data_IF_283827378869
#
_entry.id   IF_283827378869
#
_cell.length_a   1.000
_cell.length_b   1.000
_cell.length_c   1.000
_cell.angle_alpha   90.00
_cell.angle_beta   90.00
_cell.angle_gamma   90.00
#
_symmetry.space_group_name_H-M   'P 1'
#
loop_
_entity.id
_entity.type
_entity.pdbx_description
1 polymer ?
#
# COMPACT_ATOMS: atom_id res chain seq x y z
N UNK A 1 -7.85 6.71 -5.94
CA UNK A 1 -7.53 7.20 -4.32
C UNK A 1 -8.88 7.03 -3.33
N UNK A 2 -9.39 7.81 -4.06
CA UNK A 2 -10.73 8.10 -3.07
C UNK A 2 -11.86 7.26 -3.56
N UNK A 3 -12.05 6.70 -4.19
CA UNK A 3 -13.00 5.38 -4.39
C UNK A 3 -12.56 4.79 -3.52
N UNK A 4 -11.25 4.28 -3.01
CA UNK A 4 -10.76 3.15 -2.49
C UNK A 4 -10.76 3.92 -0.94
N UNK A 5 -10.54 4.90 -0.67
CA UNK A 5 -10.29 5.36 0.66
C UNK A 5 -12.14 5.36 1.16
N UNK A 6 -13.03 6.00 0.36
CA UNK A 6 -14.33 5.88 1.01
C UNK A 6 -14.87 4.39 1.21
N UNK A 7 -14.72 3.56 -0.12
CA UNK A 7 -15.21 2.35 -0.03
C UNK A 7 -14.50 1.44 1.34
N UNK A 8 -13.29 1.62 2.01
CA UNK A 8 -12.67 1.28 2.67
C UNK A 8 -12.77 1.68 4.21
N UNK A 9 -13.24 2.93 4.25
CA UNK A 9 -13.75 3.29 5.44
C UNK A 9 -15.00 2.96 5.82
N UNK A 10 -16.11 3.37 4.62
CA UNK A 10 -17.25 2.89 4.81
C UNK A 10 -17.34 1.46 5.01
N UNK A 11 -16.81 0.14 4.55
CA UNK A 11 -16.94 -1.12 4.99
C UNK A 11 -16.43 -1.58 6.16
N UNK A 12 -15.15 -0.41 6.81
CA UNK A 12 -14.68 -0.65 7.78
C UNK A 12 -15.23 -0.10 8.93
N UNK A 13 -16.11 0.77 9.01
CA UNK A 13 -17.07 1.77 10.10
C UNK A 13 -18.40 0.53 10.29
N UNK A 14 -18.78 -0.28 9.49
CA UNK A 14 -19.80 -1.26 8.86
C UNK A 14 -19.69 -2.15 9.71
N UNK A 15 -18.53 -3.20 9.08
CA UNK A 15 -18.20 -3.87 9.84
C UNK A 15 -16.89 -5.21 10.39
N UNK A 16 -16.14 -3.53 11.08
CA UNK A 16 -14.83 -3.75 11.70
C UNK A 16 -14.60 -2.62 12.87
N UNK A 17 -16.44 -2.09 13.13
CA UNK A 17 -16.01 -0.89 14.14
C UNK A 17 -15.30 -1.55 15.35
N UNK A 18 -15.72 -2.34 15.93
CA UNK A 18 -14.57 -2.90 17.27
C UNK A 18 -13.27 -2.77 16.82
N UNK A 19 -12.56 -2.72 16.04
CA UNK A 19 -11.35 -2.81 15.62
C UNK A 19 -10.85 -1.47 14.55
N UNK A 20 -11.98 -0.86 14.05
CA UNK A 20 -11.68 0.28 13.32
C UNK A 20 -12.05 1.87 14.02
N UNK A 21 -11.27 2.44 14.19
CA UNK A 21 -11.29 3.45 15.15
C UNK A 21 -10.72 4.97 13.98
N UNK A 22 -12.29 5.71 14.00
CA UNK A 22 -12.56 6.66 13.16
C UNK A 22 -11.75 7.98 13.46
N UNK A 23 -11.08 8.08 14.22
CA UNK A 23 -9.97 9.06 15.03
C UNK A 23 -9.78 10.64 13.81
N UNK A 24 -10.25 10.32 12.73
CA UNK A 24 -9.55 11.62 11.80
C UNK A 24 -8.03 11.67 11.60
N UNK A 25 -7.84 12.63 10.78
CA UNK A 25 -6.28 12.75 10.09
C UNK A 25 -5.84 13.84 10.21
N UNK A 26 -5.01 14.70 10.82
CA UNK A 26 -4.69 16.18 9.93
C UNK A 26 -3.25 15.72 8.92
N UNK A 27 -3.58 16.32 7.99
CA UNK A 27 -2.79 15.94 7.03
C UNK A 27 -2.19 17.73 7.03
N UNK A 28 -0.70 17.48 7.70
CA UNK A 28 0.33 18.89 7.36
C UNK A 28 1.03 19.25 6.06
N UNK A 29 0.74 20.19 5.00
CA UNK A 29 1.41 20.42 4.24
C UNK A 29 2.85 20.59 4.41
N UNK A 30 4.17 20.30 4.13
CA UNK A 30 5.32 20.73 3.73
C UNK A 30 5.92 22.00 3.28
N UNK A 31 4.98 22.15 2.57
CA UNK A 31 5.52 23.87 1.61
C UNK A 31 3.84 24.54 1.09
N UNK A 32 4.05 25.84 0.70
CA UNK A 32 3.08 26.32 0.43
C UNK A 32 2.08 25.99 -1.18
N UNK A 33 3.19 25.24 -2.09
CA UNK A 33 2.61 24.75 -3.11
C UNK A 33 1.96 23.62 -2.63
N UNK A 34 2.07 22.67 -1.83
CA UNK A 34 1.26 21.59 -0.82
C UNK A 34 0.02 21.52 -0.41
N UNK A 35 -0.36 22.96 0.05
CA UNK A 35 -1.11 23.67 0.68
C UNK A 35 -2.33 24.20 -0.73
N UNK A 36 -1.43 25.06 -1.45
CA UNK A 36 -2.15 25.19 -2.89
C UNK A 36 -3.39 23.95 -3.57
N UNK A 37 -2.34 22.99 -3.55
CA UNK A 37 -3.03 21.45 -4.03
C UNK A 37 -3.81 20.97 -3.32
N UNK A 38 -3.63 21.01 -2.20
CA UNK A 38 -5.17 20.36 -1.18
C UNK A 38 -6.37 21.25 -1.45
N UNK A 39 -5.65 22.70 -1.34
CA UNK A 39 -7.10 23.60 -1.16
C UNK A 39 -8.16 23.36 -2.52
N UNK A 40 -6.95 23.30 -3.69
CA UNK A 40 -7.53 22.79 -5.16
C UNK A 40 -8.11 21.58 -5.06
N UNK A 41 -8.14 20.49 -4.71
CA UNK A 41 -8.40 18.95 -4.63
C UNK A 41 -9.82 19.09 -3.95
N UNK A 42 -9.73 19.62 -2.90
CA UNK A 42 -10.92 19.77 -1.34
C UNK A 42 -12.23 19.91 -2.16
N UNK A 43 -12.11 21.13 -3.47
CA UNK A 43 -13.62 21.15 -4.16
C UNK A 43 -14.11 19.88 -4.45
N UNK A 44 -13.31 18.54 -4.72
CA UNK A 44 -13.12 17.52 -5.66
C UNK A 44 -13.53 16.05 -4.89
N UNK A 45 -13.36 16.50 -3.64
CA UNK A 45 -12.91 15.40 -2.62
C UNK A 45 -14.70 14.79 -2.09
N UNK A 46 -14.84 13.40 -2.38
CA UNK A 46 -16.06 12.88 -1.92
C UNK A 46 -16.49 12.85 -0.67
N UNK A 47 -15.65 13.39 0.42
CA UNK A 47 -15.38 12.97 1.75
C UNK A 47 -15.15 14.35 2.55
N UNK A 48 -16.18 13.69 3.91
CA UNK A 48 -15.55 15.65 5.42
C UNK A 48 -14.45 15.88 4.95
N UNK A 49 -13.61 16.83 4.40
CA UNK A 49 -12.25 17.78 4.62
C UNK A 49 -12.55 19.10 5.41
N UNK A 50 -11.96 19.47 6.39
CA UNK A 50 -11.78 20.65 6.62
C UNK A 50 -10.31 21.50 6.46
N UNK A 51 -10.04 22.49 5.60
CA UNK A 51 -8.93 22.76 6.16
C UNK A 51 -8.92 23.97 7.25
N UNK A 52 -7.73 24.30 8.38
CA UNK A 52 -7.75 24.60 9.76
C UNK A 52 -6.58 25.43 9.60
N UNK A 53 -6.31 26.96 9.74
CA UNK A 53 -5.74 27.57 9.77
C UNK A 53 -4.43 26.90 10.65
N UNK A 54 -3.12 28.02 10.73
CA UNK A 54 -1.74 27.18 11.98
C UNK A 54 -2.74 28.06 13.13
N UNK A 55 -3.36 28.77 13.38
CA UNK A 55 -3.78 29.44 14.96
C UNK A 55 -4.86 28.13 15.47
N UNK A 56 -5.73 27.70 14.79
CA UNK A 56 -6.63 26.38 14.93
C UNK A 56 -6.04 24.76 15.20
N UNK A 57 -4.77 25.02 15.43
CA UNK A 57 -3.65 23.29 15.80
C UNK A 57 -2.83 23.86 15.96
N UNK A 58 -3.05 24.93 17.29
CA UNK A 58 -1.65 25.22 18.17
C UNK A 58 -1.30 24.17 19.08
N UNK A 59 -1.58 23.01 19.56
CA UNK A 59 -1.10 22.00 19.60
C UNK A 59 -0.26 20.72 18.91
N UNK A 60 -0.24 21.85 17.36
CA UNK A 60 1.31 21.09 16.94
C UNK A 60 2.06 22.30 16.95
N UNK A 61 3.62 22.10 16.70
CA UNK A 61 4.48 23.40 16.90
C UNK A 61 4.88 23.73 15.69
N UNK A 62 5.33 25.08 16.03
CA UNK A 62 5.44 25.76 14.75
C UNK A 62 7.16 25.04 14.19
N UNK A 63 8.10 24.80 13.40
CA UNK A 63 7.15 25.10 11.74
C UNK A 63 6.56 24.08 11.17
N UNK A 64 5.99 22.83 11.57
CA UNK A 64 5.43 22.09 11.14
C UNK A 64 3.56 22.12 10.84
N UNK A 65 3.29 23.16 11.72
CA UNK A 65 1.62 23.94 11.62
C UNK A 65 1.92 25.79 10.57
N UNK A 66 3.06 25.72 9.88
CA UNK A 66 3.06 26.85 9.20
C UNK A 66 2.15 27.28 8.33
N UNK A 67 1.89 26.41 7.29
CA UNK A 67 0.59 26.10 6.26
C UNK A 67 -0.78 25.47 6.79
N UNK A 68 -1.06 25.42 8.30
CA UNK A 68 -2.68 25.08 8.23
C UNK A 68 -2.25 23.59 8.62
N UNK A 69 -3.47 22.91 8.59
CA UNK A 69 -3.70 21.53 8.52
C UNK A 69 -5.40 21.14 7.31
N UNK A 70 -5.00 19.78 6.92
CA UNK A 70 -6.55 19.20 6.30
C UNK A 70 -6.52 18.55 7.21
N UNK A 71 -8.02 18.43 7.54
CA UNK A 71 -8.59 17.44 8.41
C UNK A 71 -9.33 16.48 7.71
N UNK A 72 -8.79 15.47 7.65
CA UNK A 72 -9.99 14.36 7.27
C UNK A 72 -10.58 13.90 8.03
N UNK A 73 -11.63 13.75 8.47
CA UNK A 73 -12.60 13.16 9.03
C UNK A 73 -12.65 11.70 9.57
N UNK A 74 -13.16 11.28 7.94
CA UNK A 74 -13.24 9.83 7.53
C UNK A 74 -11.92 9.43 8.00
N UNK A 75 -10.86 9.79 8.49
CA UNK A 75 -9.75 8.53 8.13
C UNK A 75 -9.56 7.94 9.89
N UNK A 76 -9.42 6.95 9.79
CA UNK A 76 -8.49 6.45 11.03
C UNK A 76 -7.70 5.07 11.19
N UNK A 77 -7.69 4.21 12.38
CA UNK A 77 -6.90 3.33 13.05
C UNK A 77 -7.59 2.55 12.45
N UNK A 78 -6.70 1.02 11.65
CA UNK A 78 -7.32 -0.17 11.97
C UNK A 78 -6.34 -0.94 12.45
N UNK A 79 -6.84 -2.17 13.42
CA UNK A 79 -6.07 -2.85 13.75
C UNK A 79 -5.47 -3.79 12.89
N UNK A 80 -4.05 -3.65 12.12
CA UNK A 80 -3.63 -4.56 10.73
C UNK A 80 -4.03 -6.03 11.49
N UNK A 81 -3.30 -6.81 12.60
CA UNK A 81 -3.37 -8.13 12.70
C UNK A 81 -4.59 -8.45 12.64
N UNK A 82 -5.42 -7.85 13.56
CA UNK A 82 -6.63 -8.72 13.98
C UNK A 82 -7.52 -8.48 12.80
N UNK A 83 -7.88 -7.42 12.04
CA UNK A 83 -8.38 -7.19 10.53
C UNK A 83 -7.85 -8.30 10.00
N UNK A 84 -6.52 -8.74 9.18
CA UNK A 84 -6.44 -9.90 8.70
C UNK A 84 -6.48 -11.00 9.15
N UNK A 85 -6.92 -11.49 10.31
CA UNK A 85 -7.17 -12.59 10.87
C UNK A 85 -8.61 -12.37 10.81
N UNK A 86 -9.35 -11.86 10.97
CA UNK A 86 -10.94 -12.32 10.89
C UNK A 86 -11.10 -12.44 8.87
N UNK A 87 -10.38 -11.93 8.19
CA UNK A 87 -10.47 -11.74 6.62
C UNK A 87 -10.55 -13.57 6.58
N UNK A 88 -9.48 -13.73 6.74
CA UNK A 88 -8.91 -15.05 6.64
C UNK A 88 -10.56 -16.30 7.44
N UNK A 89 -10.95 -16.48 8.68
CA UNK A 89 -11.90 -17.00 8.84
C UNK A 89 -12.54 -17.92 8.47
N UNK A 90 -12.62 -17.93 7.38
CA UNK A 90 -13.72 -18.51 5.95
C UNK A 90 -12.61 -19.41 5.27
N UNK A 91 -11.52 -19.15 5.53
CA UNK A 91 -10.30 -19.65 4.13
C UNK A 91 -9.88 -21.12 4.96
N UNK A 92 -9.04 -22.04 4.16
CA UNK A 92 -8.17 -23.08 4.47
C UNK A 92 -6.67 -22.49 4.67
N UNK A 93 -6.40 -21.82 5.88
CA UNK A 93 -4.93 -21.46 6.45
C UNK A 93 -3.81 -22.16 5.66
N UNK A 94 -2.86 -22.80 5.98
CA UNK A 94 -1.74 -23.04 5.64
C UNK A 94 -0.46 -22.45 6.06
N UNK A 95 0.08 -22.63 7.19
CA UNK A 95 1.04 -21.52 7.84
C UNK A 95 2.19 -22.54 7.64
N UNK A 96 3.61 -21.73 7.72
CA UNK A 96 5.08 -22.55 8.06
C UNK A 96 5.40 -23.19 6.68
N UNK A 97 4.43 -22.21 5.92
CA UNK A 97 4.70 -22.73 4.16
C UNK A 97 5.98 -22.10 3.56
N UNK A 98 7.00 -22.11 2.68
CA UNK A 98 7.47 -21.41 2.01
C UNK A 98 7.52 -22.07 0.71
N UNK A 99 6.75 -21.11 0.05
CA UNK A 99 6.36 -21.14 -1.42
C UNK A 99 7.55 -21.18 -2.46
N UNK A 100 8.71 -22.40 -2.70
CA UNK A 100 9.79 -21.89 -3.66
C UNK A 100 9.38 -21.54 -5.09
N UNK A 101 8.44 -22.37 -5.41
CA UNK A 101 8.07 -22.53 -6.76
C UNK A 101 6.75 -22.80 -6.79
N UNK A 102 5.69 -22.77 -8.37
CA UNK A 102 4.61 -23.02 -8.66
C UNK A 102 4.79 -24.22 -9.95
N UNK A 103 3.72 -25.48 -10.08
CA UNK A 103 4.48 -26.06 -10.98
C UNK A 103 3.14 -25.71 -11.99
N UNK A 104 3.47 -26.09 -13.27
CA UNK A 104 1.91 -25.90 -14.08
C UNK A 104 1.91 -27.39 -14.99
N UNK A 105 0.69 -28.28 -14.73
CA UNK A 105 0.67 -29.45 -15.27
C UNK A 105 -0.33 -28.89 -16.55
N UNK A 106 -1.10 -29.91 -17.35
CA UNK A 106 -1.73 -29.89 -18.12
C UNK A 106 -3.45 -29.31 -17.75
N UNK A 107 -3.86 -29.24 -16.72
CA UNK A 107 -5.32 -29.34 -16.51
C UNK A 107 -4.93 -28.55 -14.74
N UNK A 108 -4.50 -27.91 -13.97
CA UNK A 108 -3.91 -27.34 -12.73
C UNK A 108 -2.70 -26.68 -12.60
N UNK A 109 -2.56 -25.77 -11.52
CA UNK A 109 -1.15 -25.33 -10.88
C UNK A 109 -1.18 -26.49 -9.48
N UNK A 110 0.71 -26.74 -9.23
CA UNK A 110 0.37 -27.61 -7.92
C UNK A 110 1.35 -26.32 -7.48
N UNK A 111 0.92 -26.03 -6.05
CA UNK A 111 1.63 -25.53 -4.97
C UNK A 111 1.90 -26.17 -3.59
N UNK A 112 3.05 -26.64 -3.25
CA UNK A 112 2.62 -27.34 -1.94
C UNK A 112 2.22 -28.96 -1.73
N UNK A 113 2.28 -29.40 -2.50
CA UNK A 113 1.39 -30.46 -3.31
C UNK A 113 0.05 -30.44 -3.34
N UNK A 114 -0.16 -29.19 -3.34
CA UNK A 114 -2.29 -28.77 -3.44
C UNK A 114 -2.27 -28.52 -5.15
N UNK A 115 -3.12 -28.99 -5.53
CA UNK A 115 -4.18 -28.54 -6.89
C UNK A 115 -4.33 -27.55 -6.94
N UNK A 116 -4.78 -26.33 -7.68
CA UNK A 116 -5.52 -25.72 -7.99
C UNK A 116 -5.93 -25.40 -9.30
N UNK A 117 -6.51 -24.85 -9.93
CA UNK A 117 -6.95 -24.43 -11.30
C UNK A 117 -6.66 -22.99 -11.45
N UNK A 118 -6.31 -22.39 -10.63
CA UNK A 118 -5.57 -20.96 -10.84
C UNK A 118 -4.72 -20.78 -9.66
N UNK A 119 -3.78 -19.57 -9.66
CA UNK A 119 -2.48 -19.16 -8.51
C UNK A 119 -2.43 -17.63 -8.64
N UNK A 120 -3.09 -17.05 -7.15
CA UNK A 120 -2.95 -15.65 -7.19
C UNK A 120 -1.83 -15.27 -6.34
N UNK A 121 -0.82 -14.60 -6.45
CA UNK A 121 0.36 -14.47 -5.68
C UNK A 121 0.68 -13.29 -5.28
N UNK A 122 0.20 -13.23 -3.97
CA UNK A 122 0.28 -12.11 -2.92
C UNK A 122 1.08 -11.98 -1.98
N UNK A 123 2.33 -12.00 -2.52
CA UNK A 123 3.84 -12.25 -1.79
C UNK A 123 4.46 -11.04 -1.11
N UNK A 124 4.07 -10.10 -1.20
CA UNK A 124 4.16 -8.82 -1.00
C UNK A 124 5.82 -8.14 -1.65
N UNK A 125 6.65 -7.57 -1.49
CA UNK A 125 8.23 -7.30 -2.07
C UNK A 125 8.99 -8.46 -1.95
N UNK A 126 8.31 -9.95 -1.93
CA UNK A 126 9.32 -10.66 -1.81
C UNK A 126 8.58 -11.26 -3.84
N UNK A 127 9.73 -11.17 -4.76
CA UNK A 127 10.09 -11.46 -6.26
C UNK A 127 10.18 -13.06 -6.35
N UNK A 128 10.69 -13.76 -5.57
CA UNK A 128 11.14 -15.18 -5.74
C UNK A 128 10.29 -15.97 -6.78
N UNK A 129 9.15 -15.62 -6.37
CA UNK A 129 7.96 -16.60 -7.33
C UNK A 129 7.87 -15.83 -8.78
N UNK A 130 8.25 -14.43 -9.09
CA UNK A 130 7.36 -13.67 -10.06
C UNK A 130 8.53 -14.11 -11.53
N UNK A 131 8.01 -14.95 -12.41
CA UNK A 131 9.24 -15.39 -13.33
C UNK A 131 9.32 -14.82 -14.67
N UNK A 132 8.50 -13.23 -14.76
CA UNK A 132 8.89 -12.37 -15.64
C UNK A 132 9.48 -11.05 -15.47
N UNK A 133 10.64 -10.70 -15.92
CA UNK A 133 11.28 -9.74 -16.14
C UNK A 133 10.81 -8.20 -15.45
N UNK A 134 9.86 -8.32 -16.60
CA UNK A 134 8.92 -6.90 -16.01
C UNK A 134 8.23 -6.28 -15.07
N UNK A 135 7.79 -7.79 -14.53
CA UNK A 135 7.61 -7.39 -13.37
C UNK A 135 9.07 -7.58 -12.06
N UNK A 136 9.83 -8.64 -11.73
CA UNK A 136 10.90 -7.82 -11.08
C UNK A 136 11.51 -6.58 -11.03
N UNK A 137 11.66 -6.24 -12.29
CA UNK A 137 11.70 -4.64 -12.14
C UNK A 137 11.08 -3.72 -11.89
N UNK A 138 9.82 -3.86 -11.78
CA UNK A 138 8.56 -3.87 -11.54
C UNK A 138 8.40 -3.43 -9.83
N UNK A 139 8.09 -4.46 -9.13
CA UNK A 139 8.41 -4.85 -8.15
C UNK A 139 9.47 -3.74 -7.35
N UNK A 140 9.65 -3.24 -6.28
CA UNK A 140 9.90 -2.15 -5.86
C UNK A 140 10.34 -2.57 -4.11
N UNK A 141 11.00 -2.77 -3.40
CA UNK A 141 11.25 -3.46 -1.65
C UNK A 141 11.33 -1.92 -0.89
N UNK A 142 10.41 -1.47 -0.01
CA UNK A 142 10.53 -0.04 0.84
C UNK A 142 10.55 -0.69 2.16
N UNK A 143 11.77 -0.86 2.77
CA UNK A 143 12.01 -1.11 4.08
C UNK A 143 11.46 0.71 5.05
N UNK A 144 11.06 -0.09 6.15
CA UNK A 144 10.63 1.06 6.89
C UNK A 144 10.16 0.40 8.78
N UNK A 145 10.75 1.61 9.38
CA UNK A 145 10.72 1.08 10.72
C UNK A 145 9.45 1.79 11.15
N UNK A 146 8.66 1.41 12.45
CA UNK A 146 7.83 2.37 13.59
C UNK A 146 7.90 2.00 14.44
N UNK A 147 7.98 2.54 15.28
CA UNK A 147 7.98 2.33 16.79
C UNK A 147 6.36 2.73 17.42
N UNK A 148 6.25 1.69 18.36
CA UNK A 148 5.08 2.20 19.39
C UNK A 148 5.24 3.03 20.84
N UNK A 149 5.26 3.68 21.28
CA UNK A 149 5.41 4.83 22.29
C UNK A 149 3.93 4.33 23.53
N UNK A 150 4.47 4.36 24.53
CA UNK A 150 3.92 4.80 25.40
C UNK A 150 4.30 5.95 26.36
N UNK A 151 3.23 7.33 26.11
CA UNK A 151 2.96 8.56 26.45
C UNK A 151 1.84 9.51 26.49
N UNK A 152 1.84 10.60 26.81
CA UNK A 152 0.64 11.54 26.63
C UNK A 152 1.14 12.33 25.91
N UNK A 153 -0.08 12.74 24.93
CA UNK A 153 -0.14 14.01 23.77
C UNK A 153 -1.67 14.30 23.73
N UNK A 154 -1.54 15.34 23.52
CA UNK A 154 -2.73 16.32 23.62
C UNK A 154 -3.65 16.05 22.29
N UNK A 155 -3.58 14.79 21.50
CA UNK A 155 -4.14 14.80 20.37
C UNK A 155 -5.03 13.41 20.38
N UNK A 156 -5.97 13.81 20.03
CA UNK A 156 -6.67 12.02 19.83
C UNK A 156 -7.02 12.07 18.03
N UNK A 157 -6.19 12.24 17.36
CA UNK A 157 -6.40 11.86 15.92
C UNK A 157 -5.09 11.32 15.44
N UNK A 158 -5.10 11.05 13.82
CA UNK A 158 -3.73 10.89 13.44
C UNK A 158 -2.99 12.17 13.16
N UNK A 159 -1.95 12.25 12.92
CA UNK A 159 -0.90 13.70 12.20
C UNK A 159 -0.17 12.81 11.15
N UNK A 160 -0.35 13.77 9.95
CA UNK A 160 0.59 13.28 8.63
C UNK A 160 1.43 14.00 8.59
N UNK A 161 2.87 14.09 8.89
CA UNK A 161 3.66 15.28 8.87
C UNK A 161 5.03 14.69 7.86
N UNK A 162 6.09 15.28 8.49
CA UNK A 162 7.22 14.71 8.39
C UNK A 162 7.57 13.00 8.51
N UNK A 163 6.68 13.18 9.82
CA UNK A 163 6.27 11.43 10.27
C UNK A 163 5.05 11.20 10.55
N UNK A 164 4.29 10.15 10.61
CA UNK A 164 3.08 10.09 10.77
C UNK A 164 2.65 9.45 12.30
N UNK A 165 2.50 10.58 12.80
CA UNK A 165 1.68 9.84 14.82
C UNK A 165 0.71 9.25 14.65
N UNK A 166 0.30 8.43 15.35
CA UNK A 166 -1.33 8.16 15.46
C UNK A 166 -1.87 8.23 16.20
N UNK A 167 -3.04 8.81 16.43
CA UNK A 167 -4.05 9.34 17.54
C UNK A 167 -3.39 8.34 18.76
N UNK A 168 -3.50 9.02 20.33
CA UNK A 168 -3.36 8.10 21.40
C UNK A 168 -4.44 7.66 21.71
N UNK A 169 -4.03 5.80 22.09
CA UNK A 169 -5.22 5.15 22.26
C UNK A 169 -4.57 4.23 23.48
N UNK A 170 -5.50 4.12 24.69
CA UNK A 170 -5.04 3.30 25.89
C UNK A 170 -3.64 4.06 26.27
N UNK A 171 -3.44 4.90 26.19
CA UNK A 171 -1.95 5.81 26.09
C UNK A 171 -0.96 5.39 25.45
N UNK A 172 -1.18 4.71 24.53
CA UNK A 172 -0.25 4.31 23.16
C UNK A 172 -0.37 5.32 22.15
N UNK A 173 0.47 5.29 21.58
CA UNK A 173 0.76 5.78 20.01
C UNK A 173 1.49 5.12 19.31
N UNK A 174 1.60 5.31 17.74
CA UNK A 174 2.79 4.67 16.82
C UNK A 174 3.33 6.16 15.94
N UNK A 175 4.42 5.83 15.89
CA UNK A 175 5.57 7.06 15.66
C UNK A 175 6.30 6.09 14.36
N UNK A 176 6.10 6.64 13.24
CA UNK A 176 6.59 6.25 11.75
C UNK A 176 6.11 7.03 10.46
N UNK A 177 6.84 6.26 9.37
CA UNK A 177 7.31 5.75 8.93
C UNK A 177 9.10 5.78 8.57
N UNK A 178 9.89 5.35 8.81
CA UNK A 178 11.22 5.14 8.09
C UNK A 178 11.44 4.80 6.58
N UNK A 179 11.94 5.22 5.60
CA UNK A 179 11.96 5.08 4.40
C UNK A 179 13.28 4.80 3.88
N UNK A 180 14.03 3.39 3.44
CA UNK A 180 14.75 2.93 2.76
C UNK A 180 14.83 1.58 1.31
N UNK A 181 14.86 2.28 0.47
CA UNK A 181 14.89 1.71 -0.69
C UNK A 181 15.63 0.13 -0.23
N UNK A 182 15.03 -1.11 -0.43
CA UNK A 182 15.82 -2.54 -0.37
C UNK A 182 15.21 -3.40 -0.75
N UNK A 183 15.79 -4.48 -1.18
CA UNK A 183 15.13 -5.52 -1.93
C UNK A 183 15.32 -6.80 -0.43
N UNK A 184 15.84 -6.51 0.46
CA UNK A 184 15.78 -7.21 1.72
C UNK A 184 15.82 -6.48 2.93
N UNK A 185 15.48 -7.74 4.24
CA UNK A 185 14.84 -6.88 5.00
C UNK A 185 16.17 -6.18 6.20
N UNK A 186 16.54 -5.22 5.85
CA UNK A 186 17.55 -4.69 6.92
C UNK A 186 17.69 -4.58 8.53
N UNK A 187 16.71 -4.88 9.46
CA UNK A 187 16.24 -5.30 10.55
C UNK A 187 15.73 -3.73 11.53
N UNK A 188 15.12 -3.85 12.02
CA UNK A 188 15.18 -2.57 13.37
C UNK A 188 16.78 -2.06 14.01
N UNK A 189 16.66 -0.53 14.30
CA UNK A 189 17.38 0.13 15.12
C UNK A 189 17.02 1.02 16.26
N UNK A 190 17.71 0.45 17.00
CA UNK A 190 17.39 1.81 18.31
C UNK A 190 17.81 3.35 17.73
N UNK A 191 18.84 3.57 16.66
CA UNK A 191 19.14 4.98 15.97
C UNK A 191 18.02 5.45 15.17
N UNK A 192 17.47 4.51 14.47
CA UNK A 192 16.11 4.60 13.55
C UNK A 192 15.06 5.35 15.00
N UNK A 193 15.04 4.72 15.13
CA UNK A 193 13.64 4.74 16.76
C UNK A 193 13.96 6.13 17.43
N UNK A 194 15.15 6.83 17.99
CA UNK A 194 15.52 7.71 18.28
C UNK A 194 15.19 9.54 17.18
N UNK A 195 15.66 8.65 15.99
CA UNK A 195 15.16 9.67 14.64
C UNK A 195 13.91 9.77 14.72
N UNK A 196 13.13 8.62 15.03
CA UNK A 196 10.97 8.53 15.10
C UNK A 196 10.74 9.79 15.91
N UNK A 197 11.08 9.31 17.45
CA UNK A 197 10.96 10.49 18.33
C UNK A 197 11.77 11.85 18.84
N UNK A 198 12.52 12.22 17.76
CA UNK A 198 13.29 13.40 17.68
C UNK A 198 12.11 14.06 16.13
N UNK A 199 12.14 13.42 15.33
CA UNK A 199 10.78 14.11 14.08
C UNK A 199 8.95 14.09 14.85
N UNK A 200 8.88 13.15 15.59
CA UNK A 200 7.30 13.45 15.92
C UNK A 200 7.42 14.53 17.14
N UNK A 201 9.18 14.96 17.97
CA UNK A 201 8.59 15.49 19.04
C UNK A 201 9.25 17.44 18.28
N UNK A 202 9.48 17.25 17.43
CA UNK A 202 9.32 18.69 16.75
C UNK A 202 7.91 18.96 16.02
N UNK A 203 6.84 17.83 15.82
CA UNK A 203 5.83 17.95 15.30
C UNK A 203 4.65 18.28 16.35
N UNK A 204 4.77 17.33 17.74
CA UNK A 204 4.12 17.56 18.80
C UNK A 204 4.46 17.55 20.10
N UNK A 205 4.14 17.83 21.58
CA UNK A 205 4.97 17.56 22.23
C UNK A 205 4.70 16.62 23.11
N UNK A 206 5.81 15.17 22.84
CA UNK A 206 5.60 14.50 23.98
C UNK A 206 6.15 14.86 25.64
N UNK A 207 5.44 14.03 26.15
CA UNK A 207 5.41 14.68 27.57
C UNK A 207 6.28 13.25 28.63
N UNK A 208 5.82 12.37 27.82
CA UNK A 208 6.43 11.20 28.12
C UNK A 208 6.80 10.43 26.62
N UNK A 209 8.04 9.94 26.88
CA UNK A 209 8.40 8.55 25.58
C UNK A 209 9.07 7.70 26.02
N UNK A 210 8.06 6.58 26.49
CA UNK A 210 8.94 4.82 26.69
C UNK A 210 8.75 4.55 25.72
N UNK A 211 9.35 4.06 24.58
CA UNK A 211 9.50 3.12 23.55
C UNK A 211 9.27 2.18 24.21
N UNK A 212 8.00 0.75 23.28
CA UNK A 212 7.49 -0.24 24.24
C UNK A 212 7.88 -1.25 23.33
N UNK A 213 8.12 -0.43 21.58
CA UNK A 213 8.27 -1.74 20.31
C UNK A 213 8.38 -0.77 19.19
N UNK A 214 9.71 -1.24 18.71
CA UNK A 214 10.20 -1.04 17.33
C UNK A 214 9.69 -2.49 16.34
N UNK A 215 8.91 -2.03 15.21
CA UNK A 215 8.84 -2.81 14.02
C UNK A 215 9.23 -2.33 12.66
N UNK A 216 10.08 -3.46 11.99
CA UNK A 216 10.38 -3.01 10.63
C UNK A 216 9.22 -4.06 9.69
N UNK A 217 9.66 -3.06 8.29
CA UNK A 217 8.47 -4.20 7.57
C UNK A 217 9.06 -4.14 5.99
N UNK A 218 9.26 -4.61 5.50
CA UNK A 218 9.74 -5.01 3.91
C UNK A 218 7.98 -4.42 2.95
N UNK A 219 7.67 -3.08 2.59
CA UNK A 219 6.97 -3.02 1.64
C UNK A 219 7.09 -3.36 0.06
N UNK A 220 6.34 -3.55 -0.49
CA UNK A 220 5.86 -4.00 -1.85
C UNK A 220 5.43 -2.60 -2.73
N UNK A 221 6.22 -1.59 -3.43
CA UNK A 221 5.70 -0.41 -4.38
C UNK A 221 5.82 -0.88 -5.55
N UNK A 222 5.05 -0.64 -6.37
CA UNK A 222 5.56 -0.34 -7.96
C UNK A 222 6.40 0.81 -8.36
N UNK A 223 7.01 0.64 -9.35
CA UNK A 223 7.88 1.91 -10.27
C UNK A 223 6.83 3.28 -10.40
N UNK A 224 5.28 3.08 -10.74
CA UNK A 224 4.43 3.91 -11.15
C UNK A 224 3.42 4.53 -9.69
N UNK A 225 3.82 3.86 -8.59
CA UNK A 225 2.91 4.06 -7.12
C UNK A 225 1.55 3.29 -7.27
N UNK A 226 1.26 2.64 -8.12
CA UNK A 226 -0.17 2.41 -8.60
C UNK A 226 0.38 0.68 -8.11
N UNK A 227 -0.84 0.18 -7.39
CA UNK A 227 -0.68 -1.49 -7.14
C UNK A 227 -0.84 -2.05 -8.73
N UNK A 228 -0.44 -3.47 -8.53
CA UNK A 228 0.12 -4.33 -9.65
C UNK A 228 -1.05 -5.86 -9.00
N UNK A 229 -2.21 -5.32 -10.49
CA UNK A 229 -3.40 -6.53 -10.18
C UNK A 229 -3.65 -7.40 -11.56
N UNK A 230 -3.97 -7.88 -11.91
CA UNK A 230 -4.36 -8.79 -13.31
C UNK A 230 -3.48 -10.22 -13.32
N UNK A 231 -3.65 -10.45 -14.37
CA UNK A 231 -2.91 -11.77 -15.31
C UNK A 231 -1.07 -11.39 -15.51
N UNK A 232 -0.92 -12.74 -15.50
CA UNK A 232 0.46 -12.24 -15.58
C UNK A 232 0.74 -12.98 -17.53
N UNK A 233 1.44 -11.98 -17.93
CA UNK A 233 2.14 -11.68 -19.97
C UNK A 233 3.18 -12.89 -19.41
N UNK A 234 3.10 -13.67 -20.81
CA UNK A 234 4.16 -14.14 -21.09
C UNK A 234 4.85 -13.15 -22.24
N UNK A 235 5.69 -12.58 -21.25
CA UNK A 235 6.42 -12.02 -22.28
C UNK A 235 7.25 -12.19 -23.52
N UNK A 236 8.46 -13.46 -23.49
CA UNK A 236 8.72 -14.17 -24.65
C UNK A 236 8.55 -13.93 -25.47
N UNK A 237 6.74 -15.22 -24.96
CA UNK A 237 5.88 -15.65 -26.10
C UNK A 237 4.93 -14.46 -26.88
N UNK A 238 4.97 -13.74 -26.10
CA UNK A 238 4.34 -12.26 -26.76
C UNK A 238 5.18 -11.17 -27.41
N UNK A 239 6.32 -11.61 -27.21
CA UNK A 239 7.06 -10.71 -28.13
C UNK A 239 7.96 -11.35 -29.19
N UNK A 240 7.72 -12.56 -28.97
CA UNK A 240 8.29 -13.47 -30.10
C UNK A 240 7.11 -13.32 -31.61
N UNK A 241 6.12 -13.50 -30.73
CA UNK A 241 4.62 -13.25 -32.09
C UNK A 241 4.80 -11.92 -32.68
N UNK A 242 5.17 -10.69 -31.53
CA UNK A 242 4.81 -9.37 -31.91
C UNK A 242 5.69 -8.58 -31.98
N UNK A 243 6.81 -8.18 -32.60
CA UNK A 243 8.14 -7.98 -32.49
C UNK A 243 7.99 -6.76 -32.66
N UNK A 244 7.13 -6.11 -33.05
CA UNK A 244 6.94 -4.27 -33.33
C UNK A 244 6.45 -4.41 -31.93
N UNK A 245 5.77 -4.26 -31.00
CA UNK A 245 5.71 -4.42 -29.53
C UNK A 245 6.80 -3.34 -29.23
N UNK A 246 8.33 -3.68 -29.55
CA UNK A 246 9.26 -2.93 -29.18
C UNK A 246 9.47 -1.68 -29.74
N UNK A 247 8.85 -1.23 -30.80
CA UNK A 247 8.39 -0.25 -31.56
C UNK A 247 7.66 0.59 -30.40
N UNK A 248 6.97 0.29 -29.67
CA UNK A 248 5.49 1.38 -29.05
C UNK A 248 4.35 1.28 -30.01
N UNK A 249 4.09 -0.05 -31.21
CA UNK A 249 2.73 -0.64 -31.43
C UNK A 249 2.17 -0.92 -30.50
N UNK A 250 0.70 -0.10 -30.83
CA UNK A 250 -0.55 -1.15 -29.75
C UNK A 250 -1.10 -1.97 -30.30
N UNK A 251 -1.65 -2.52 -29.12
CA UNK A 251 -2.21 -4.03 -29.28
C UNK A 251 -3.44 -4.44 -28.39
N UNK A 252 -4.26 -4.78 -28.61
CA UNK A 252 -5.61 -5.26 -28.61
C UNK A 252 -4.82 -6.81 -27.36
N UNK A 253 -6.49 -7.05 -25.99
CA UNK A 253 -5.99 -7.67 -25.26
C UNK A 253 -5.95 -9.44 -25.85
N UNK A 254 -6.75 -9.04 -26.58
CA UNK A 254 -7.53 -10.58 -26.94
C UNK A 254 -5.74 -11.33 -27.81
N UNK A 255 -4.70 -10.28 -28.10
CA UNK A 255 -3.56 -10.88 -28.91
C UNK A 255 -2.05 -11.10 -27.88
N UNK A 256 -2.84 -10.81 -26.54
CA UNK A 256 -1.71 -11.18 -25.54
C UNK A 256 -1.55 -12.48 -25.41
N UNK A 257 -0.25 -13.12 -25.41
CA UNK A 257 -0.10 -14.30 -24.36
C UNK A 257 -0.07 -14.58 -23.00
N UNK A 258 -0.74 -15.01 -22.71
CA UNK A 258 -0.73 -15.10 -21.07
C UNK A 258 -0.86 -16.19 -20.47
N UNK A 259 0.14 -16.66 -19.07
CA UNK A 259 0.45 -17.42 -18.43
C UNK A 259 -0.40 -18.34 -17.97
N UNK A 260 -1.68 -18.59 -18.65
CA UNK A 260 -2.81 -18.85 -17.75
C UNK A 260 -3.44 -18.53 -17.03
N UNK A 261 -3.75 -19.19 -16.14
CA UNK A 261 -4.78 -18.62 -14.64
C UNK A 261 -3.82 -18.42 -13.64
N UNK A 262 -2.67 -17.72 -14.04
CA UNK A 262 -1.39 -17.18 -13.00
C UNK A 262 -1.95 -15.67 -12.75
N UNK A 263 -2.04 -15.04 -11.66
CA UNK A 263 -2.12 -13.76 -11.29
C UNK A 263 -1.19 -13.33 -10.01
N UNK A 264 -1.30 -11.55 -10.39
CA UNK A 264 -0.35 -10.75 -9.68
C UNK A 264 -1.61 -10.07 -8.35
N UNK A 265 -0.87 -9.61 -7.24
CA UNK A 265 -1.60 -8.92 -6.47
C UNK A 265 -0.47 -8.55 -5.19
N UNK A 266 0.20 -7.19 -5.85
CA UNK A 266 0.68 -6.60 -5.28
C UNK A 266 1.23 -5.01 -5.47
N UNK A 267 2.35 -4.41 -4.74
CA UNK A 267 2.68 -3.17 -5.23
C UNK A 267 1.82 -2.19 -4.48
N UNK A 268 0.87 -2.13 -3.02
CA UNK A 268 0.08 -1.22 -2.71
C UNK A 268 0.33 -0.03 -1.68
N UNK A 269 2.05 -0.06 -1.67
CA UNK A 269 2.74 0.89 -1.03
C UNK A 269 2.73 0.97 0.67
N UNK A 270 2.49 2.32 0.76
CA UNK A 270 1.96 2.53 2.21
C UNK A 270 0.18 2.52 2.44
N UNK A 271 -0.19 2.96 1.50
CA UNK A 271 -1.64 3.01 1.11
C UNK A 271 -2.30 1.82 1.24
N UNK A 272 -1.62 0.62 2.11
CA UNK A 272 -2.22 -0.92 1.47
C UNK A 272 -3.56 -1.16 2.29
N UNK A 273 -4.10 -0.26 3.18
CA UNK A 273 -5.49 -0.86 3.91
C UNK A 273 -6.79 -0.37 3.22
N UNK A 274 -6.68 1.03 2.81
CA UNK A 274 -7.21 1.35 1.74
C UNK A 274 -7.45 0.90 0.11
N UNK A 275 -6.38 0.72 -0.72
CA UNK A 275 -6.15 0.63 -1.87
C UNK A 275 -6.07 -0.79 -2.00
N UNK A 276 -5.59 -1.92 -1.17
CA UNK A 276 -5.38 -3.08 -1.37
C UNK A 276 -6.64 -4.06 -1.09
N UNK A 277 -7.88 -3.36 -0.02
CA UNK A 277 -9.15 -3.63 0.14
C UNK A 277 -9.99 -3.56 -1.26
N UNK A 278 -9.60 -2.50 -1.33
CA UNK A 278 -10.54 -1.68 -2.76
C UNK A 278 -10.25 -2.54 -4.08
N UNK A 279 -9.24 -2.38 -4.38
CA UNK A 279 -8.62 -3.49 -5.62
C UNK A 279 -8.63 -5.01 -5.51
N UNK A 280 -8.69 -5.43 -4.16
CA UNK A 280 -8.91 -6.93 -4.28
C UNK A 280 -10.80 -7.22 -4.40
N UNK A 281 -11.22 -6.15 -4.24
CA UNK A 281 -12.74 -6.47 -4.81
C UNK A 281 -13.13 -6.69 -6.47
N UNK A 282 -12.19 -5.25 -6.81
CA UNK A 282 -12.36 -4.88 -8.47
C UNK A 282 -11.63 -6.78 -9.36
N UNK A 283 -10.69 -6.86 -8.62
CA UNK A 283 -9.97 -7.93 -9.07
C UNK A 283 -11.03 -9.36 -8.58
N UNK A 284 -11.37 -9.67 -7.60
CA UNK A 284 -12.47 -10.69 -7.52
C UNK A 284 -13.87 -10.33 -8.42
N UNK A 285 -14.54 -9.64 -8.93
CA UNK A 285 -15.21 -9.16 -10.13
C UNK A 285 -14.39 -9.60 -11.13
N UNK A 286 -13.23 -9.30 -11.61
CA UNK A 286 -12.56 -9.20 -12.59
C UNK A 286 -12.50 -10.81 -12.92
N UNK A 287 -12.22 -11.92 -12.01
CA UNK A 287 -12.03 -12.66 -11.94
C UNK A 287 -13.19 -13.58 -12.30
N UNK A 288 -14.44 -13.51 -11.73
CA UNK A 288 -15.30 -14.20 -11.48
C UNK A 288 -16.37 -13.59 -12.34
N UNK A 289 -16.27 -12.36 -12.50
CA UNK A 289 -17.35 -11.79 -13.69
C UNK A 289 -16.58 -11.65 -15.00
N UNK A 290 -15.58 -11.58 -15.46
CA UNK A 290 -15.02 -10.98 -16.66
C UNK A 290 -14.90 -9.53 -17.24
N UNK A 291 -15.16 -8.56 -16.04
CA UNK A 291 -14.93 -7.51 -15.72
C UNK A 291 -13.47 -7.16 -15.90
N UNK A 292 -13.51 -5.55 -16.65
CA UNK A 292 -12.09 -5.00 -16.58
C UNK A 292 -11.46 -4.27 -15.20
N UNK A 293 -10.24 -4.55 -15.48
CA UNK A 293 -9.36 -3.95 -14.46
C UNK A 293 -9.15 -2.56 -14.74
N UNK A 294 -9.06 -1.46 -14.28
CA UNK A 294 -8.54 -0.19 -14.53
C UNK A 294 -7.16 -0.14 -15.04
N UNK A 295 -6.97 0.28 -16.43
CA UNK A 295 -5.77 0.28 -16.90
C UNK A 295 -4.86 0.58 -16.02
N UNK A 296 -5.06 1.67 -14.77
CA UNK A 296 -3.80 2.27 -13.96
C UNK A 296 -3.41 0.63 -12.93
N UNK A 297 -4.04 0.24 -12.33
CA UNK A 297 -4.04 -1.12 -11.55
C UNK A 297 -3.56 -2.48 -12.44
N UNK A 298 -4.12 -2.46 -13.87
CA UNK A 298 -3.73 -3.85 -14.35
C UNK A 298 -2.22 -3.61 -15.16
N UNK A 299 -1.88 -5.37 -14.38
CA UNK A 299 -0.15 -5.56 -14.18
C UNK A 299 -0.33 -5.56 -15.84
N UNK A 300 -0.45 -5.57 -16.91
CA UNK A 300 -0.50 -5.37 -18.23
C UNK A 300 0.62 -3.90 -18.61
N UNK A 301 0.16 -3.28 -17.81
CA UNK A 301 0.69 -1.47 -18.25
C UNK A 301 2.20 -1.91 -18.22
N UNK A 302 2.70 -2.39 -17.02
CA UNK A 302 3.97 -2.74 -17.01
C UNK A 302 4.64 -3.34 -17.74
N UNK A 303 4.32 -4.42 -18.41
CA UNK A 303 4.74 -5.25 -19.54
C UNK A 303 4.82 -4.19 -21.00
N UNK A 304 3.77 -3.37 -21.02
CA UNK A 304 3.96 -2.68 -22.53
C UNK A 304 5.01 -1.60 -22.24
N UNK A 305 5.18 -0.94 -21.12
CA UNK A 305 5.94 0.07 -20.50
C UNK A 305 7.63 -0.20 -20.50
N UNK A 306 7.63 -1.97 -19.76
CA UNK A 306 9.03 -2.41 -20.37
C UNK A 306 9.08 -2.91 -21.76
N UNK A 307 8.77 -3.13 -22.63
CA UNK A 307 8.73 -3.22 -23.88
C UNK A 307 9.39 -2.00 -24.49
N UNK A 308 9.04 -1.28 -24.74
CA UNK A 308 9.97 0.46 -24.91
C UNK A 308 11.37 0.60 -24.84
N UNK A 309 11.42 -0.08 -23.22
CA UNK A 309 12.28 0.49 -22.90
C UNK A 309 13.61 -0.86 -23.09
N UNK A 310 13.33 -2.39 -23.92
CA UNK A 310 14.06 -3.40 -23.66
C UNK A 310 14.73 -3.53 -25.22
N UNK A 311 14.65 -2.48 -26.22
CA UNK A 311 15.65 -1.72 -27.52
C UNK A 311 16.82 -0.82 -26.84
N UNK A 312 16.54 -0.46 -25.77
CA UNK A 312 17.59 -0.09 -25.74
C UNK A 312 18.62 -0.56 -24.48
N UNK A 313 18.51 -2.27 -24.39
CA UNK A 313 19.38 -2.85 -23.71
C UNK A 313 20.03 -3.69 -25.22
#
# INVERSE_FOLDING_TARGET
SDQAFLFSTEYFSRHFNDIFWQCGTYLLPKVEKTKEEFLAQSNYMPFDYEYLDENSIDFIKMPARKFGAYFCKSAGIIQPKLFCERLVQRCDVFENQKIEKIEKTDDAYIVCNMYSKAVIMATGANKGLLGEEYLKSAVIGLWGQKIEINGLLENNSNISGEVLISAVKDGKFAVGATYVRSEDEIGVSDEESDKLVESANEIVDIKSCDIVVAKGGLRATSIDHFPIVGRIINGEKTLARHPSLANGRHMHKEQIDYKGDIFIFTGHTSKAFSMAFYTARLFAESILRGSDLPMAIDSDRLFFRWCRKYKRL
#
